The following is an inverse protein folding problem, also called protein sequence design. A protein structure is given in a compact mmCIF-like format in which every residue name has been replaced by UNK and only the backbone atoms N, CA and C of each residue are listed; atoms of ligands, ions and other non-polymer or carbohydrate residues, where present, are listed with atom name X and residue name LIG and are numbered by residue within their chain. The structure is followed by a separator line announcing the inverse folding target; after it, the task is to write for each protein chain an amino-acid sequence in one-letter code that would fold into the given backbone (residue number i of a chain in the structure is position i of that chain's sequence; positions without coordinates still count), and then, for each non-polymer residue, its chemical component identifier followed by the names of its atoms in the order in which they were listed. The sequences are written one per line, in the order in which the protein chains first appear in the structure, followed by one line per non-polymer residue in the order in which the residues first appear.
data_IF_299224972356
#
_entry.id   IF_299224972356
#
_cell.length_a   1.000
_cell.length_b   1.000
_cell.length_c   1.000
_cell.angle_alpha   90.00
_cell.angle_beta   90.00
_cell.angle_gamma   90.00
#
_symmetry.space_group_name_H-M   'P 1'
#
loop_
_entity.id
_entity.type
_entity.pdbx_description
1 polymer ?
#
# COMPACT_ATOMS: atom_id res chain seq x y z
N UNK A 1 -47.86 34.00 -12.88
CA UNK A 1 -48.26 33.50 -11.34
C UNK A 1 -47.05 32.41 -10.96
N UNK A 2 -46.52 32.90 -9.80
CA UNK A 2 -45.64 32.73 -9.22
C UNK A 2 -46.08 31.60 -8.51
N UNK A 3 -45.67 30.33 -8.71
CA UNK A 3 -45.73 29.08 -8.00
C UNK A 3 -45.04 29.00 -6.93
N UNK A 4 -45.71 29.09 -6.02
CA UNK A 4 -45.17 28.99 -4.50
C UNK A 4 -44.94 28.00 -3.97
N UNK A 5 -44.25 27.46 -3.50
CA UNK A 5 -42.96 25.96 -2.65
C UNK A 5 -43.66 24.94 -2.14
N UNK A 6 -45.55 25.79 -1.67
CA UNK A 6 -46.47 24.44 -2.03
C UNK A 6 -47.27 24.40 -2.45
N UNK A 7 -47.24 24.19 -4.05
CA UNK A 7 -47.80 24.33 -5.02
C UNK A 7 -48.15 22.15 -5.00
N UNK A 8 -48.72 21.93 -4.63
CA UNK A 8 -48.95 20.25 -4.73
C UNK A 8 -48.45 19.54 -6.16
N UNK A 9 -48.73 20.36 -6.96
CA UNK A 9 -47.55 20.04 -8.46
C UNK A 9 -46.26 20.42 -8.19
N UNK A 10 -45.49 21.18 -7.77
CA UNK A 10 -44.33 21.53 -7.30
C UNK A 10 -43.71 20.34 -6.56
N UNK A 11 -44.42 20.04 -5.56
CA UNK A 11 -43.77 18.99 -4.54
C UNK A 11 -43.61 17.62 -5.39
N UNK A 12 -44.90 17.36 -6.25
CA UNK A 12 -45.16 16.09 -6.89
C UNK A 12 -43.77 15.89 -7.93
N UNK A 13 -42.78 16.93 -8.86
CA UNK A 13 -42.07 17.30 -9.69
C UNK A 13 -41.06 17.15 -8.56
N UNK A 14 -40.65 17.74 -7.84
CA UNK A 14 -39.86 17.69 -7.02
C UNK A 14 -39.24 16.32 -6.53
N UNK A 15 -40.04 15.38 -6.11
CA UNK A 15 -40.47 13.97 -5.35
C UNK A 15 -39.56 13.40 -6.56
N UNK A 16 -40.62 13.22 -7.59
CA UNK A 16 -40.06 12.63 -8.85
C UNK A 16 -38.47 12.71 -9.35
N UNK A 17 -38.61 14.36 -9.31
CA UNK A 17 -36.85 14.73 -9.74
C UNK A 17 -36.23 14.32 -8.73
N UNK A 18 -36.54 14.27 -7.39
CA UNK A 18 -35.68 13.29 -6.30
C UNK A 18 -35.35 12.05 -6.58
N UNK A 19 -36.07 11.24 -7.05
CA UNK A 19 -36.53 9.42 -7.47
C UNK A 19 -35.41 9.31 -8.16
N UNK A 20 -35.37 10.57 -9.78
CA UNK A 20 -34.90 9.91 -10.33
C UNK A 20 -32.96 10.47 -10.32
N UNK A 21 -33.06 11.03 -9.31
CA UNK A 21 -31.56 11.52 -9.01
C UNK A 21 -30.85 10.11 -7.83
N UNK A 22 -31.71 9.74 -7.03
CA UNK A 22 -31.40 8.26 -7.20
C UNK A 22 -31.30 7.41 -7.41
N UNK A 23 -32.08 7.32 -8.41
CA UNK A 23 -31.84 5.84 -9.78
C UNK A 23 -30.53 6.26 -10.11
N UNK A 24 -30.38 7.31 -10.64
CA UNK A 24 -28.54 7.69 -11.73
C UNK A 24 -27.73 7.95 -10.85
N UNK A 25 -28.39 8.30 -9.42
CA UNK A 25 -26.82 7.97 -8.18
C UNK A 25 -26.64 6.14 -7.97
N UNK A 26 -27.16 5.49 -8.02
CA UNK A 26 -27.19 3.74 -7.66
C UNK A 26 -26.66 3.48 -9.08
N UNK A 27 -27.22 3.84 -10.32
CA UNK A 27 -26.56 3.38 -11.45
C UNK A 27 -25.04 3.52 -11.73
N UNK A 28 -24.87 4.78 -11.26
CA UNK A 28 -23.50 5.33 -11.21
C UNK A 28 -22.49 4.33 -10.15
N UNK A 29 -22.75 4.27 -9.61
CA UNK A 29 -22.21 3.25 -8.11
C UNK A 29 -22.12 2.07 -8.33
N UNK A 30 -22.81 1.24 -8.94
CA UNK A 30 -23.27 -0.18 -9.60
C UNK A 30 -21.77 -0.04 -10.79
N UNK A 31 -22.21 1.11 -11.84
CA UNK A 31 -20.99 1.13 -12.55
C UNK A 31 -19.74 0.95 -12.11
N UNK A 32 -19.59 2.01 -11.16
CA UNK A 32 -18.40 2.21 -10.44
C UNK A 32 -17.90 0.56 -9.92
N UNK A 33 -18.85 -0.14 -9.22
CA UNK A 33 -18.43 -1.62 -8.46
C UNK A 33 -18.03 -2.33 -9.04
N UNK A 34 -18.19 -2.48 -10.58
CA UNK A 34 -17.65 -3.20 -11.37
C UNK A 34 -16.43 -3.03 -12.25
N UNK A 35 -15.68 -1.91 -11.74
CA UNK A 35 -14.53 -1.60 -12.13
C UNK A 35 -13.23 -2.00 -10.71
N UNK A 36 -12.38 -3.08 -11.14
CA UNK A 36 -11.63 -3.41 -10.31
C UNK A 36 -10.80 -2.24 -9.39
N UNK A 37 -10.62 -0.93 -9.81
CA UNK A 37 -9.87 0.23 -9.46
C UNK A 37 -11.17 0.87 -8.19
N UNK A 38 -11.86 0.28 -7.91
CA UNK A 38 -13.18 1.35 -7.21
C UNK A 38 -14.03 0.26 -6.88
N UNK A 39 -13.91 -0.77 -6.81
CA UNK A 39 -14.76 -2.09 -6.44
C UNK A 39 -14.73 -1.97 -4.85
N UNK A 40 -15.46 -2.24 -3.97
CA UNK A 40 -15.24 -2.61 -2.59
C UNK A 40 -15.54 -3.86 -2.05
N UNK A 41 -15.13 -4.22 -0.81
CA UNK A 41 -16.06 -5.45 -0.12
C UNK A 41 -16.41 -6.34 -1.13
N UNK A 42 -17.61 -7.28 -0.75
CA UNK A 42 -18.46 -7.54 -1.44
C UNK A 42 -18.64 -7.36 -3.31
N UNK A 43 -18.36 -6.44 -3.48
CA UNK A 43 -18.15 -6.58 -5.03
C UNK A 43 -16.89 -6.55 -5.61
N UNK A 44 -15.92 -6.14 -4.59
CA UNK A 44 -14.49 -6.66 -5.32
C UNK A 44 -14.33 -8.06 -4.72
N UNK A 45 -14.66 -8.60 -4.16
CA UNK A 45 -14.99 -10.38 -4.09
C UNK A 45 -15.18 -10.94 -4.91
N UNK A 46 -16.31 -10.01 -5.41
CA UNK A 46 -17.09 -11.02 -6.57
C UNK A 46 -16.45 -11.17 -7.80
N UNK A 47 -15.80 -9.73 -7.74
CA UNK A 47 -14.75 -9.25 -9.15
C UNK A 47 -13.24 -10.70 -9.12
N UNK A 48 -13.22 -10.87 -8.17
CA UNK A 48 -11.99 -11.70 -7.21
C UNK A 48 -12.22 -13.22 -7.85
N UNK A 49 -13.43 -13.54 -8.03
CA UNK A 49 -13.89 -14.83 -7.84
C UNK A 49 -14.22 -15.29 -9.27
N UNK A 50 -14.50 -14.07 -10.08
CA UNK A 50 -14.21 -14.10 -11.47
C UNK A 50 -12.99 -14.25 -12.09
N UNK A 51 -12.01 -14.13 -11.49
CA UNK A 51 -10.72 -14.23 -11.47
C UNK A 51 -9.88 -15.48 -10.72
N UNK A 52 -10.55 -16.32 -9.95
CA UNK A 52 -10.13 -17.33 -9.38
C UNK A 52 -9.31 -16.70 -8.12
N UNK A 53 -10.11 -15.68 -7.76
CA UNK A 53 -8.51 -15.24 -6.48
C UNK A 53 -9.70 -15.03 -5.37
N UNK A 54 -9.95 -15.99 -4.26
CA UNK A 54 -10.61 -15.61 -3.17
C UNK A 54 -10.05 -14.94 -1.79
N UNK A 55 -10.56 -14.26 -1.82
CA UNK A 55 -10.41 -13.39 0.15
C UNK A 55 -9.50 -14.41 0.96
N UNK A 56 -8.24 -14.01 1.18
CA UNK A 56 -7.98 -14.52 3.07
C UNK A 56 -8.66 -13.72 3.68
N UNK A 57 -8.59 -14.81 5.03
CA UNK A 57 -8.71 -14.28 6.12
C UNK A 57 -8.38 -12.88 6.83
N UNK A 58 -8.94 -11.77 6.90
CA UNK A 58 -8.97 -10.52 7.36
C UNK A 58 -7.97 -9.99 6.46
N UNK A 59 -8.07 -9.99 5.09
CA UNK A 59 -7.41 -9.33 4.11
C UNK A 59 -7.71 -8.10 3.59
N UNK A 60 -7.21 -7.29 3.37
CA UNK A 60 -7.88 -5.69 3.18
C UNK A 60 -8.28 -6.01 2.04
N UNK A 61 -8.94 -4.89 1.40
CA UNK A 61 -9.28 -4.45 -0.07
C UNK A 61 -8.45 -4.48 -0.96
N UNK A 62 -7.54 -3.50 -0.62
CA UNK A 62 -6.12 -2.76 -1.41
C UNK A 62 -5.35 -4.48 -1.87
N UNK A 63 -4.94 -5.32 -0.73
CA UNK A 63 -4.28 -6.00 -0.77
C UNK A 63 -5.03 -7.57 -1.54
N UNK A 64 -5.78 -7.45 -1.42
CA UNK A 64 -6.87 -8.68 -2.52
C UNK A 64 -6.96 -7.97 -4.10
N UNK A 65 -7.32 -6.53 -4.18
CA UNK A 65 -7.09 -6.00 -5.23
C UNK A 65 -6.30 -6.62 -6.12
N UNK A 66 -4.50 -5.90 -5.19
CA UNK A 66 -3.09 -6.21 -5.71
C UNK A 66 -3.08 -8.08 -6.32
N UNK A 67 -3.96 -8.39 -5.82
CA UNK A 67 -3.74 -10.28 -5.73
C UNK A 67 -4.37 -10.35 -7.07
N UNK A 68 -5.31 -9.51 -7.52
CA UNK A 68 -6.43 -10.05 -8.25
C UNK A 68 -5.83 -9.11 -9.61
N UNK A 69 -4.80 -8.13 -9.33
CA UNK A 69 -3.82 -8.01 -10.82
C UNK A 69 -3.03 -8.92 -10.68
N UNK A 70 -1.80 -9.19 -10.10
CA UNK A 70 -1.28 -9.64 -9.80
C UNK A 70 -1.37 -11.31 -11.11
N UNK A 71 -2.28 -11.57 -10.33
CA UNK A 71 -3.26 -13.06 -11.00
C UNK A 71 -2.82 -12.40 -12.69
N UNK A 72 -4.07 -11.76 -12.87
CA UNK A 72 -4.44 -11.30 -14.26
C UNK A 72 -2.93 -11.45 -15.10
N UNK A 73 -2.05 -10.63 -14.54
CA UNK A 73 -0.71 -10.37 -15.32
C UNK A 73 0.01 -11.52 -15.11
N UNK A 74 0.28 -12.32 -14.09
CA UNK A 74 0.43 -13.99 -14.09
C UNK A 74 -0.25 -14.82 -15.24
N UNK A 75 -1.42 -14.60 -15.79
CA UNK A 75 -2.00 -15.58 -15.80
C UNK A 75 -1.35 -15.89 -17.65
N UNK A 76 -0.26 -16.20 -17.40
CA UNK A 76 0.50 -16.93 -18.59
C UNK A 76 1.23 -18.26 -18.65
N UNK A 77 1.23 -18.78 -19.61
CA UNK A 77 2.12 -20.34 -19.25
C UNK A 77 3.49 -20.17 -18.93
N UNK A 78 4.35 -19.29 -18.72
CA UNK A 78 5.33 -19.12 -18.34
C UNK A 78 5.62 -18.51 -16.94
N UNK A 79 6.74 -19.00 -16.28
CA UNK A 79 7.12 -18.43 -14.90
C UNK A 79 7.32 -16.85 -15.20
N UNK A 80 6.23 -16.15 -14.76
CA UNK A 80 6.29 -14.82 -15.54
C UNK A 80 6.87 -14.03 -13.88
N UNK A 81 7.42 -12.92 -13.41
CA UNK A 81 7.47 -11.96 -11.96
C UNK A 81 6.28 -11.79 -11.30
N UNK A 82 5.24 -11.45 -12.41
CA UNK A 82 3.89 -11.58 -11.21
C UNK A 82 3.51 -12.60 -11.14
N UNK A 83 3.13 -13.76 -11.67
CA UNK A 83 2.84 -15.25 -11.00
C UNK A 83 3.31 -15.45 -10.01
N UNK A 84 4.75 -15.39 -9.64
CA UNK A 84 5.38 -15.87 -8.66
C UNK A 84 5.01 -15.07 -7.78
N UNK A 85 4.94 -13.48 -7.46
CA UNK A 85 4.17 -12.74 -6.88
C UNK A 85 3.21 -13.01 -6.26
N UNK A 86 2.09 -13.21 -7.01
CA UNK A 86 1.06 -13.88 -6.63
C UNK A 86 0.82 -14.95 -6.03
N UNK A 87 1.75 -15.69 -6.14
CA UNK A 87 1.53 -17.18 -5.63
C UNK A 87 2.03 -16.58 -3.58
N UNK A 88 3.15 -15.93 -3.89
CA UNK A 88 4.12 -16.12 -2.85
C UNK A 88 2.97 -14.86 -2.00
N UNK A 89 2.09 -14.07 -2.05
CA UNK A 89 1.41 -13.16 -1.72
C UNK A 89 0.13 -13.80 -1.14
N UNK A 90 -0.36 -14.87 -2.10
CA UNK A 90 -1.41 -15.92 -1.82
C UNK A 90 -1.52 -16.83 -0.71
N UNK A 91 0.35 -17.81 -0.55
CA UNK A 91 0.62 -18.71 0.73
C UNK A 91 0.51 -18.20 1.86
N UNK A 92 0.43 -16.36 2.51
CA UNK A 92 -0.04 -16.65 3.67
C UNK A 92 -0.17 -15.16 3.95
N UNK A 93 -1.66 -14.80 4.34
CA UNK A 93 -1.95 -13.14 5.10
C UNK A 93 -0.76 -12.32 5.23
N UNK A 94 0.47 -12.84 6.29
CA UNK A 94 1.63 -11.96 7.06
C UNK A 94 2.95 -11.87 5.78
N UNK A 95 2.52 -12.20 4.56
CA UNK A 95 3.32 -11.75 3.37
C UNK A 95 2.75 -10.46 2.86
N UNK A 96 3.69 -9.40 3.66
CA UNK A 96 3.11 -8.07 3.32
C UNK A 96 3.78 -7.97 1.43
N UNK A 97 4.72 -7.72 1.49
CA UNK A 97 5.10 -7.79 -0.19
C UNK A 97 6.57 -9.00 -0.43
N UNK A 98 6.65 -8.98 -1.36
CA UNK A 98 7.00 -9.98 -2.72
C UNK A 98 7.85 -9.43 -3.36
N UNK A 99 9.02 -9.54 -3.80
CA UNK A 99 10.02 -8.99 -4.82
C UNK A 99 11.19 -10.07 -5.38
N UNK A 100 10.52 -10.16 -6.86
CA UNK A 100 11.19 -11.59 -7.64
C UNK A 100 11.99 -11.01 -8.66
N UNK A 101 13.51 -11.28 -8.85
CA UNK A 101 14.30 -11.27 -9.05
C UNK A 101 15.56 -11.89 -9.61
N UNK A 102 16.18 -12.33 -10.38
CA UNK A 102 17.23 -12.90 -10.91
C UNK A 102 18.55 -12.41 -10.67
N UNK A 103 19.35 -12.68 -10.67
CA UNK A 103 21.02 -12.36 -10.52
C UNK A 103 21.73 -13.05 -12.23
N UNK A 104 21.74 -11.55 -12.54
CA UNK A 104 22.52 -12.13 -14.01
C UNK A 104 21.80 -13.10 -14.65
N UNK A 105 21.98 -14.01 -15.68
CA UNK A 105 22.02 -15.01 -16.72
C UNK A 105 20.99 -16.62 -15.74
N UNK A 106 21.40 -16.44 -14.37
CA UNK A 106 21.31 -17.58 -13.93
C UNK A 106 20.12 -17.94 -13.78
N UNK A 107 19.54 -19.42 -14.03
CA UNK A 107 18.36 -20.30 -13.64
C UNK A 107 18.03 -19.92 -12.28
N UNK A 108 18.64 -19.81 -11.36
CA UNK A 108 18.12 -19.27 -9.98
C UNK A 108 17.05 -17.51 -9.79
N UNK A 109 16.14 -18.30 -9.53
CA UNK A 109 14.80 -17.02 -9.10
C UNK A 109 14.99 -16.76 -7.63
N UNK A 110 15.16 -15.87 -7.54
CA UNK A 110 15.48 -15.30 -6.12
C UNK A 110 13.69 -14.28 -5.59
N UNK A 111 13.40 -14.72 -4.45
CA UNK A 111 12.17 -14.37 -4.17
C UNK A 111 11.90 -13.65 -2.66
N UNK A 112 12.59 -12.16 -2.52
CA UNK A 112 12.44 -11.78 -1.65
C UNK A 112 11.16 -11.58 -1.04
N UNK A 113 11.35 -11.68 0.95
CA UNK A 113 9.73 -11.64 1.31
C UNK A 113 9.80 -10.52 2.26
N UNK A 114 8.82 -9.42 2.14
CA UNK A 114 8.70 -8.75 3.55
C UNK A 114 7.39 -8.95 4.24
N UNK A 115 7.82 -8.94 5.47
CA UNK A 115 6.81 -9.52 6.63
C UNK A 115 5.63 -8.36 6.95
N UNK A 116 4.56 -8.50 7.58
CA UNK A 116 3.54 -8.30 8.07
C UNK A 116 4.16 -7.42 9.64
N UNK A 117 5.34 -8.34 10.06
CA UNK A 117 6.30 -7.66 11.34
C UNK A 117 6.24 -6.68 11.39
N UNK A 118 6.63 -5.98 12.68
CA UNK A 118 7.01 -4.94 13.13
C UNK A 118 8.74 -4.66 12.55
N UNK A 119 9.28 -6.06 12.24
CA UNK A 119 10.71 -5.72 11.45
C UNK A 119 10.79 -5.90 9.97
N UNK A 120 10.06 -6.42 9.60
CA UNK A 120 9.56 -6.74 8.13
C UNK A 120 10.16 -8.08 8.06
N UNK A 121 10.89 -8.30 8.92
CA UNK A 121 11.60 -9.73 8.47
C UNK A 121 10.49 -11.09 8.72
N UNK A 122 10.85 -11.49 7.29
CA UNK A 122 10.14 -13.21 7.54
C UNK A 122 10.99 -13.95 8.59
N UNK A 123 10.33 -14.72 9.25
CA UNK A 123 10.58 -15.94 9.48
C UNK A 123 10.96 -17.22 9.38
N UNK A 124 11.31 -18.22 9.67
CA UNK A 124 11.56 -19.46 8.93
C UNK A 124 10.62 -20.27 8.19
N UNK A 125 9.73 -19.99 9.11
CA UNK A 125 8.05 -20.98 9.54
C UNK A 125 7.35 -20.27 7.74
N UNK A 126 7.67 -18.86 8.18
CA UNK A 126 6.88 -18.16 6.77
C UNK A 126 7.75 -18.77 5.27
N UNK A 127 8.85 -18.56 5.67
CA UNK A 127 9.91 -18.61 4.34
C UNK A 127 9.39 -20.60 4.01
N UNK A 128 9.70 -21.35 4.56
CA UNK A 128 9.29 -22.29 4.29
C UNK A 128 7.93 -22.85 3.68
N UNK A 129 7.07 -22.02 4.51
CA UNK A 129 5.12 -22.32 3.93
C UNK A 129 5.55 -21.63 2.27
N UNK A 130 5.95 -20.36 2.39
CA UNK A 130 6.29 -19.58 1.00
C UNK A 130 6.76 -20.37 -0.45
N UNK A 131 7.83 -20.91 0.09
CA UNK A 131 8.73 -22.25 -0.51
C UNK A 131 7.88 -23.19 -1.33
N UNK A 132 7.11 -23.92 -0.03
CA UNK A 132 6.47 -24.73 -0.21
C UNK A 132 5.55 -24.73 -1.59
N UNK A 133 4.63 -23.52 -1.37
CA UNK A 133 3.34 -22.88 -2.57
C UNK A 133 4.34 -22.53 -3.60
N UNK A 134 5.71 -22.22 -3.92
CA UNK A 134 6.28 -21.57 -4.84
C UNK A 134 6.78 -23.15 -6.03
N UNK A 135 7.22 -23.83 -4.90
CA UNK A 135 7.68 -25.52 -5.45
C UNK A 135 6.76 -26.53 -5.88
N UNK A 136 5.31 -25.85 -5.88
CA UNK A 136 4.23 -26.65 -6.17
C UNK A 136 4.53 -26.81 -8.11
N UNK A 137 3.70 -27.97 -8.08
CA UNK A 137 4.00 -28.69 -9.89
C UNK A 137 3.43 -27.50 -10.99
N UNK A 138 2.33 -26.50 -10.16
CA UNK A 138 1.16 -26.41 -11.28
C UNK A 138 1.94 -24.49 -11.09
N UNK A 139 2.62 -24.54 -10.65
CA UNK A 139 3.32 -22.66 -10.02
C UNK A 139 4.59 -22.94 -10.72
N UNK A 140 5.48 -23.12 -10.35
CA UNK A 140 6.77 -23.47 -10.42
C UNK A 140 7.11 -24.02 -12.36
N UNK A 141 7.75 -23.16 -12.94
CA UNK A 141 8.44 -23.91 -14.15
C UNK A 141 9.47 -25.25 -14.23
N UNK A 142 9.59 -25.94 -14.86
CA UNK A 142 9.96 -27.15 -15.01
C UNK A 142 11.86 -26.79 -15.07
N UNK A 143 12.12 -25.80 -15.51
CA UNK A 143 13.56 -25.24 -15.56
C UNK A 143 13.97 -24.44 -14.33
N UNK A 144 12.54 -24.05 -13.46
CA UNK A 144 13.31 -22.52 -12.56
C UNK A 144 13.48 -23.08 -11.17
N UNK A 145 14.49 -22.44 -10.58
CA UNK A 145 14.80 -22.75 -9.42
C UNK A 145 14.47 -21.66 -8.53
N UNK A 146 13.51 -21.73 -7.47
CA UNK A 146 13.54 -20.69 -6.89
C UNK A 146 13.75 -21.05 -5.52
N UNK A 147 14.39 -19.75 -5.06
CA UNK A 147 15.34 -19.84 -3.86
C UNK A 147 14.02 -18.13 -3.21
N UNK A 148 13.17 -18.61 -1.72
CA UNK A 148 12.52 -17.73 -0.90
C UNK A 148 14.05 -17.39 0.35
N UNK A 149 13.52 -15.80 0.41
CA UNK A 149 14.30 -15.46 1.30
C UNK A 149 13.70 -14.38 1.91
N UNK A 150 13.96 -13.96 3.33
CA UNK A 150 13.85 -12.49 3.99
C UNK A 150 14.17 -11.65 3.38
N UNK A 151 13.32 -10.01 3.34
CA UNK A 151 13.86 -8.86 2.59
C UNK A 151 15.07 -8.86 3.94
N UNK A 152 16.36 -7.96 3.46
CA UNK A 152 17.08 -7.01 3.77
C UNK A 152 16.67 -5.90 4.64
N UNK A 153 16.42 -5.69 6.19
CA UNK A 153 16.03 -4.40 6.82
C UNK A 153 17.13 -3.12 6.74
N UNK A 154 17.11 -2.33 6.15
CA UNK A 154 17.74 -0.84 6.44
C UNK A 154 17.57 -0.04 7.16
N UNK A 155 17.35 0.26 8.49
CA UNK A 155 17.14 1.30 9.27
C UNK A 155 18.28 2.44 9.38
N UNK A 156 17.30 3.52 9.03
CA UNK A 156 17.00 5.22 9.22
C UNK A 156 16.60 5.73 9.67
N UNK A 157 17.66 5.93 10.56
CA UNK A 157 16.79 7.45 11.37
C UNK A 157 16.67 8.76 10.96
N UNK A 158 16.10 9.01 11.53
CA UNK A 158 15.64 10.87 10.73
C UNK A 158 16.16 11.69 11.91
N UNK A 159 17.05 12.76 11.09
CA UNK A 159 16.44 14.05 12.71
C UNK A 159 16.28 15.11 11.78
N UNK A 160 15.53 16.16 12.14
CA UNK A 160 15.42 17.40 11.44
C UNK A 160 14.41 18.33 12.89
N UNK A 161 15.24 19.71 12.21
CA UNK A 161 14.74 21.10 12.66
C UNK A 161 13.37 21.73 12.12
N UNK A 162 12.79 22.06 13.24
CA UNK A 162 11.22 22.36 12.84
C UNK A 162 11.14 23.79 12.95
N UNK A 163 10.98 24.59 12.44
CA UNK A 163 10.09 26.00 12.73
C UNK A 163 8.84 26.47 12.79
N UNK A 164 7.89 26.43 14.18
CA UNK A 164 6.58 26.37 14.53
C UNK A 164 6.18 27.48 13.84
N UNK A 165 4.88 27.53 13.83
CA UNK A 165 3.92 28.67 13.30
C UNK A 165 3.52 29.46 14.93
N UNK A 166 3.28 30.59 15.21
CA UNK A 166 3.14 31.63 16.37
C UNK A 166 2.21 30.47 17.35
N UNK A 167 2.60 30.00 18.91
CA UNK A 167 1.44 30.07 19.65
C UNK A 167 1.14 28.33 19.46
N UNK A 168 2.49 27.83 18.77
CA UNK A 168 2.11 26.15 18.28
C UNK A 168 3.24 25.50 19.70
N UNK A 169 2.65 24.40 20.31
CA UNK A 169 3.43 23.72 21.25
C UNK A 169 3.90 22.53 21.09
N UNK A 170 4.35 21.90 22.01
CA UNK A 170 5.15 20.47 21.35
C UNK A 170 4.88 19.24 20.99
N UNK A 171 2.88 19.49 21.07
CA UNK A 171 1.82 18.38 20.58
C UNK A 171 2.27 18.21 18.86
N UNK A 172 2.58 19.50 18.38
CA UNK A 172 2.77 19.34 16.94
C UNK A 172 4.14 18.78 16.06
N UNK A 173 5.44 18.73 17.38
CA UNK A 173 6.21 17.28 17.03
C UNK A 173 5.80 15.97 16.88
N UNK A 174 4.96 15.99 17.86
CA UNK A 174 4.78 14.60 18.12
C UNK A 174 3.55 14.06 17.31
N UNK A 175 2.35 14.96 16.69
CA UNK A 175 1.50 14.76 15.44
C UNK A 175 2.11 14.86 14.10
N UNK A 176 3.77 15.05 14.11
CA UNK A 176 4.90 15.22 13.07
C UNK A 176 5.60 14.27 12.95
N UNK A 177 5.66 13.64 14.09
CA UNK A 177 6.55 11.95 14.39
C UNK A 177 5.16 10.69 13.97
N UNK A 178 4.30 10.63 14.21
CA UNK A 178 3.08 10.14 14.26
C UNK A 178 2.48 10.27 13.00
N UNK A 179 2.97 10.69 12.09
CA UNK A 179 2.25 10.95 10.60
C UNK A 179 3.72 10.69 9.94
N UNK A 180 4.65 10.82 10.05
CA UNK A 180 5.64 10.20 9.01
C UNK A 180 5.88 8.64 8.91
N UNK A 181 5.18 7.84 10.42
CA UNK A 181 5.30 6.81 10.97
C UNK A 181 4.40 6.26 10.16
N UNK A 182 3.38 6.42 10.51
CA UNK A 182 1.66 5.86 9.97
C UNK A 182 2.07 6.25 8.22
N UNK A 183 2.37 6.96 7.51
CA UNK A 183 2.30 7.26 6.47
C UNK A 183 3.58 6.38 5.91
N UNK A 184 4.34 6.20 6.55
CA UNK A 184 5.87 5.62 6.02
C UNK A 184 5.45 3.98 5.57
N UNK A 185 4.73 3.12 7.41
CA UNK A 185 4.09 2.30 7.31
C UNK A 185 3.37 1.64 6.17
N UNK A 186 2.61 2.61 5.66
CA UNK A 186 1.46 2.30 4.56
C UNK A 186 2.13 2.05 3.67
N UNK A 187 3.27 3.05 3.02
CA UNK A 187 3.93 3.11 1.71
C UNK A 187 4.93 2.29 1.69
N UNK A 188 5.80 1.38 2.65
CA UNK A 188 6.41 0.49 2.84
C UNK A 188 6.31 -0.80 2.29
N UNK A 189 7.40 -0.51 0.98
CA UNK A 189 7.32 -1.85 0.12
C UNK A 189 9.06 -2.04 0.05
N UNK A 190 9.46 -3.30 -0.52
CA UNK A 190 10.62 -3.47 -1.09
C UNK A 190 10.83 -2.87 -2.48
N UNK A 191 12.16 -2.58 -2.29
CA UNK A 191 12.87 -1.77 -3.49
C UNK A 191 12.54 -0.37 -3.25
N UNK A 192 11.65 0.23 -2.14
CA UNK A 192 10.83 1.69 -2.34
C UNK A 192 12.32 2.19 -1.53
N UNK A 193 12.46 3.08 -2.31
CA UNK A 193 13.47 4.29 -2.11
C UNK A 193 12.75 5.16 -0.77
N UNK A 194 13.50 6.13 -0.04
CA UNK A 194 13.05 6.54 0.83
C UNK A 194 13.51 8.03 0.59
N UNK A 195 13.12 9.11 -0.23
CA UNK A 195 13.16 10.83 -0.44
C UNK A 195 13.24 11.41 0.13
N UNK A 196 14.35 12.28 0.49
CA UNK A 196 14.19 13.82 1.43
C UNK A 196 13.03 14.26 0.95
N UNK A 197 12.45 14.45 0.08
CA UNK A 197 11.08 15.28 -0.43
C UNK A 197 10.11 14.85 0.11
N UNK A 198 10.03 13.41 0.08
CA UNK A 198 8.69 12.57 0.49
C UNK A 198 8.82 12.83 2.37
N UNK A 199 9.87 12.91 3.43
CA UNK A 199 10.12 12.95 4.51
C UNK A 199 9.55 14.10 4.60
N UNK A 200 9.69 14.92 4.54
CA UNK A 200 9.92 16.77 4.50
C UNK A 200 8.37 17.25 4.75
N UNK A 201 7.27 16.01 3.12
CA UNK A 201 5.97 16.55 3.41
C UNK A 201 5.18 15.72 4.04
N UNK A 202 6.08 14.83 4.78
CA UNK A 202 5.35 14.29 5.91
C UNK A 202 5.27 14.46 7.32
N UNK A 203 6.14 15.64 7.33
CA UNK A 203 6.34 16.44 8.76
C UNK A 203 6.06 17.95 8.75
N UNK A 204 5.62 17.99 7.37
CA UNK A 204 4.83 19.18 7.33
C UNK A 204 3.55 18.72 7.58
N UNK A 205 2.92 19.01 8.87
CA UNK A 205 1.72 19.02 9.29
C UNK A 205 1.12 20.44 9.56
N UNK A 206 -0.12 20.32 9.92
CA UNK A 206 -0.92 21.56 10.40
C UNK A 206 0.05 22.11 11.49
N UNK A 207 0.69 23.56 12.05
CA UNK A 207 1.28 24.12 12.77
C UNK A 207 2.68 24.31 12.48
N UNK A 208 3.33 23.13 11.31
CA UNK A 208 4.88 23.40 11.20
C UNK A 208 4.76 24.14 9.96
N UNK A 209 5.49 25.27 10.11
CA UNK A 209 6.48 26.07 9.03
C UNK A 209 7.23 25.73 8.31
N UNK A 210 8.24 25.20 8.59
CA UNK A 210 9.72 24.98 7.88
C UNK A 210 10.09 24.13 9.01
N UNK A 211 10.77 22.87 7.78
CA UNK A 211 11.36 21.94 7.84
C UNK A 211 12.66 21.51 7.31
N UNK A 212 13.92 21.25 8.03
CA UNK A 212 15.32 20.94 7.63
C UNK A 212 15.57 19.60 7.96
N UNK A 213 15.57 18.67 6.89
CA UNK A 213 16.01 17.23 7.22
C UNK A 213 17.87 17.57 7.73
N UNK A 214 18.07 16.77 8.78
CA UNK A 214 19.79 16.89 9.64
C UNK A 214 19.96 15.58 9.26
N UNK A 215 19.48 14.99 9.44
CA UNK A 215 19.74 13.36 9.16
C UNK A 215 18.07 12.70 8.05
N UNK A 216 18.50 11.93 7.52
CA UNK A 216 19.51 11.82 6.54
C UNK A 216 19.12 12.86 5.66
N UNK A 217 21.14 13.10 4.70
CA UNK A 217 21.44 14.20 4.00
C UNK A 217 21.37 13.85 2.31
N UNK A 218 21.22 13.01 1.97
CA UNK A 218 20.71 12.61 0.92
C UNK A 218 19.35 11.12 1.07
N UNK A 219 18.82 11.24 -0.41
CA UNK A 219 17.77 9.94 -0.65
C UNK A 219 18.30 9.01 -0.51
N UNK A 220 17.89 7.87 0.09
CA UNK A 220 18.23 6.76 0.44
C UNK A 220 17.86 5.97 -0.65
N UNK A 221 18.60 5.41 -1.34
CA UNK A 221 18.58 4.15 -2.22
C UNK A 221 18.60 2.93 -1.95
N UNK A 222 17.50 2.40 -2.45
CA UNK A 222 17.66 0.92 -1.65
C UNK A 222 17.82 -0.06 -2.88
N UNK A 223 18.28 -1.44 -2.72
CA UNK A 223 18.46 -2.98 -3.23
C UNK A 223 16.73 -2.91 -3.70
N UNK A 224 16.41 -4.20 -4.50
CA UNK A 224 14.70 -4.25 -4.59
C UNK A 224 14.76 -5.74 -3.55
N UNK A 225 15.78 -6.41 -3.27
CA UNK A 225 15.30 -7.07 -1.54
C UNK A 225 15.53 -6.17 -0.44
N UNK A 226 15.89 -5.28 -0.33
CA UNK A 226 16.00 -4.33 0.65
C UNK A 226 14.52 -3.42 1.00
N UNK A 227 14.14 -3.31 2.46
CA UNK A 227 12.80 -2.43 2.79
C UNK A 227 13.83 -1.91 3.73
N UNK A 228 13.49 -0.05 3.67
CA UNK A 228 13.79 0.74 4.28
C UNK A 228 13.05 0.98 5.85
N UNK A 229 13.39 0.72 6.99
CA UNK A 229 12.60 0.74 8.41
C UNK A 229 12.83 1.95 9.03
N UNK A 230 11.88 2.91 9.67
CA UNK A 230 12.55 4.15 10.05
C UNK A 230 13.23 3.64 11.59
N UNK A 231 14.32 4.29 11.77
CA UNK A 231 14.77 3.97 13.40
C UNK A 231 14.06 4.91 14.29
N UNK A 232 15.31 5.76 15.05
CA UNK A 232 15.17 6.77 15.87
C UNK A 232 14.74 8.37 15.16
N UNK A 233 13.65 8.51 15.35
CA UNK A 233 12.95 10.16 15.10
C UNK A 233 12.97 11.38 15.90
N UNK A 234 14.25 11.97 15.75
CA UNK A 234 14.66 13.01 16.86
C UNK A 234 14.29 14.48 15.77
N UNK A 235 13.13 15.06 16.73
CA UNK A 235 12.62 16.67 16.52
C UNK A 235 12.73 17.72 16.64
N UNK A 236 13.85 18.50 16.75
CA UNK A 236 14.30 19.77 17.00
C UNK A 236 13.28 21.10 16.93
N UNK A 237 12.57 21.66 17.39
CA UNK A 237 12.08 23.07 17.46
C UNK A 237 13.15 24.20 17.50
N UNK A 238 13.26 24.86 16.59
CA UNK A 238 14.38 25.76 16.48
C UNK A 238 13.83 27.55 16.69
N UNK A 239 12.47 27.27 16.62
CA UNK A 239 12.19 28.81 17.15
C UNK A 239 10.35 28.66 16.04
N UNK A 240 9.55 30.01 15.94
CA UNK A 240 8.68 30.64 15.84
C UNK A 240 8.71 30.91 14.74
N UNK A 241 8.13 30.96 13.36
CA UNK A 241 8.36 31.26 12.43
C UNK A 241 6.64 31.73 11.62
N UNK A 242 6.81 33.08 11.09
CA UNK A 242 5.57 34.02 10.29
C UNK A 242 5.54 33.72 8.80
#
# INVERSE_FOLDING_TARGET
MEKTAYDPVVIQLQAAAYEELLLRQRANEVARDNLLAFARGTSLDHLGDFHGVSRLWDEDDDRLRRRIRLNRQGHSTGGTVPRYQYFALSSDIRVKDAFVYRVGKSPLIHVALFSDSPSGIADEALIAKVQAALDEKQVKMTNDHILVKSAVQRIIDVHADLWLLPNEGPLVLEKAVNNLQTEWARAQRLGRDLSLSWMISRLMVEGVHHVILTQPLADIVVAPDEAVALGEIVLSKRGDAY
#
